data_IF_815830236314
#
_entry.id   IF_815830236314
#
_cell.length_a   1.000
_cell.length_b   1.000
_cell.length_c   1.000
_cell.angle_alpha   90.00
_cell.angle_beta   90.00
_cell.angle_gamma   90.00
#
_symmetry.space_group_name_H-M   'P 1'
#
loop_
_entity.id
_entity.type
_entity.pdbx_description
1 polymer ?
#
# COMPACT_ATOMS: atom_id res chain seq x y z
N UNK A 1 9.59 11.51 -48.84
CA UNK A 1 8.60 12.80 -48.35
C UNK A 1 7.54 12.53 -47.67
N UNK A 2 7.07 11.16 -48.61
CA UNK A 2 5.14 10.60 -47.77
C UNK A 2 5.27 9.90 -46.28
N UNK A 3 6.19 9.09 -45.96
CA UNK A 3 6.38 8.61 -44.52
C UNK A 3 6.52 9.42 -43.73
N UNK A 4 7.56 10.63 -44.02
CA UNK A 4 7.45 11.70 -42.50
C UNK A 4 5.79 12.20 -41.85
N UNK A 5 5.27 12.32 -43.22
CA UNK A 5 3.91 13.06 -42.84
C UNK A 5 3.04 12.21 -42.19
N UNK A 6 2.98 10.86 -42.25
CA UNK A 6 2.30 10.36 -41.97
C UNK A 6 2.17 10.05 -40.31
N UNK A 7 3.61 9.83 -40.29
CA UNK A 7 4.37 9.82 -38.42
C UNK A 7 3.63 10.84 -37.81
N UNK A 8 3.86 12.25 -38.44
CA UNK A 8 3.24 13.05 -37.33
C UNK A 8 2.08 13.30 -36.64
N UNK A 9 1.08 12.76 -36.85
CA UNK A 9 -0.22 12.48 -36.48
C UNK A 9 0.14 11.36 -35.76
N UNK A 10 0.54 10.23 -35.66
CA UNK A 10 1.04 9.07 -34.69
C UNK A 10 1.18 9.84 -33.62
N UNK A 11 2.37 10.12 -33.94
CA UNK A 11 3.65 10.48 -32.96
C UNK A 11 2.56 12.46 -31.87
N UNK A 12 1.88 12.41 -32.71
CA UNK A 12 0.83 13.72 -31.74
C UNK A 12 -0.19 12.54 -30.93
N UNK A 13 -0.82 12.30 -31.50
CA UNK A 13 -1.46 11.49 -30.93
C UNK A 13 -0.83 10.30 -29.29
N UNK A 14 0.10 9.74 -29.60
CA UNK A 14 1.32 9.04 -28.51
C UNK A 14 1.27 9.80 -27.50
N UNK A 15 1.95 11.42 -27.96
CA UNK A 15 2.45 12.18 -27.27
C UNK A 15 1.23 12.75 -26.51
N UNK A 16 0.10 13.15 -26.95
CA UNK A 16 -1.17 13.90 -26.20
C UNK A 16 -1.90 12.77 -25.21
N UNK A 17 -1.61 10.92 -25.70
CA UNK A 17 -1.68 10.40 -24.73
C UNK A 17 -0.97 10.21 -23.76
N UNK A 18 -0.01 10.47 -23.76
CA UNK A 18 1.08 10.27 -22.65
C UNK A 18 0.63 11.41 -21.43
N UNK A 19 0.69 12.57 -22.28
CA UNK A 19 0.12 13.80 -21.26
C UNK A 19 -0.99 13.75 -20.88
N UNK A 20 -1.94 13.11 -21.42
CA UNK A 20 -3.46 12.91 -21.03
C UNK A 20 -3.59 12.22 -19.38
N UNK A 21 -2.55 11.16 -19.64
CA UNK A 21 -2.09 9.74 -18.50
C UNK A 21 -1.26 11.05 -17.48
N UNK A 22 -0.46 11.26 -17.80
CA UNK A 22 0.44 12.19 -16.52
C UNK A 22 -0.87 13.23 -15.67
N UNK A 23 -1.79 13.75 -16.53
CA UNK A 23 -2.68 15.05 -15.81
C UNK A 23 -3.77 14.30 -15.64
N UNK A 24 -4.02 12.96 -15.85
CA UNK A 24 -5.34 12.22 -15.20
C UNK A 24 -5.42 12.36 -13.77
N UNK A 25 -4.42 11.80 -13.24
CA UNK A 25 -4.21 11.67 -11.68
C UNK A 25 -4.61 12.97 -11.23
N UNK A 26 -4.61 13.63 -11.61
CA UNK A 26 -3.84 15.66 -10.89
C UNK A 26 -5.08 16.43 -11.52
N UNK A 27 -5.93 16.01 -12.88
CA UNK A 27 -7.09 16.97 -13.13
C UNK A 27 -8.04 17.50 -12.22
N UNK A 28 -7.85 16.42 -10.99
CA UNK A 28 -9.50 16.51 -10.28
C UNK A 28 -10.74 17.42 -11.38
N UNK A 29 -11.20 16.51 -12.09
CA UNK A 29 -11.80 16.45 -13.38
C UNK A 29 -12.97 15.86 -13.21
N UNK A 30 -12.70 14.62 -12.71
CA UNK A 30 -13.68 13.76 -12.25
C UNK A 30 -13.90 13.64 -10.80
N UNK A 31 -15.07 13.60 -10.61
CA UNK A 31 -15.83 13.15 -9.13
C UNK A 31 -15.69 11.80 -8.74
N UNK A 32 -15.14 11.40 -7.57
CA UNK A 32 -14.64 9.82 -7.25
C UNK A 32 -16.30 9.71 -7.11
N UNK A 33 -16.27 8.22 -7.44
CA UNK A 33 -17.48 7.41 -7.79
C UNK A 33 -17.77 6.38 -6.65
N UNK A 34 -18.19 6.55 -5.80
CA UNK A 34 -18.28 5.20 -4.50
C UNK A 34 -19.48 4.38 -5.15
N UNK A 35 -19.03 3.74 -4.21
CA UNK A 35 -20.73 2.38 -4.15
C UNK A 35 -21.72 3.10 -3.61
N UNK A 36 -23.09 3.02 -3.99
CA UNK A 36 -24.34 3.64 -3.96
C UNK A 36 -24.47 3.61 -2.09
N UNK A 37 -25.03 4.41 -1.95
CA UNK A 37 -25.02 4.97 -0.55
C UNK A 37 -24.15 5.30 0.52
N UNK A 38 -23.11 5.41 0.12
CA UNK A 38 -21.64 6.10 0.73
C UNK A 38 -21.60 7.48 -0.46
N UNK A 39 -20.94 8.36 0.35
CA UNK A 39 -20.37 9.72 0.24
C UNK A 39 -18.71 10.29 0.38
N UNK A 40 -18.21 10.18 -0.46
CA UNK A 40 -16.79 10.90 -0.41
C UNK A 40 -16.81 12.45 0.48
N UNK A 41 -16.07 13.16 1.16
CA UNK A 41 -15.25 14.41 1.71
C UNK A 41 -13.82 14.20 1.71
N UNK A 42 -13.36 15.47 1.56
CA UNK A 42 -12.12 15.74 1.29
C UNK A 42 -11.44 16.34 2.66
N UNK A 43 -10.78 16.23 3.94
CA UNK A 43 -10.52 16.51 4.72
C UNK A 43 -9.34 17.49 5.22
N UNK A 44 -8.82 17.64 4.36
CA UNK A 44 -7.13 17.54 4.70
C UNK A 44 -6.44 17.77 3.33
N UNK A 45 -5.46 18.95 2.94
CA UNK A 45 -4.93 19.46 1.52
C UNK A 45 -3.55 19.87 2.01
N UNK A 46 -2.97 20.00 1.11
CA UNK A 46 -1.41 19.54 1.09
C UNK A 46 -0.29 19.51 2.07
N UNK A 47 -0.53 18.64 1.67
CA UNK A 47 0.38 16.87 2.39
C UNK A 47 1.22 16.54 1.35
N UNK A 48 2.57 16.60 1.51
CA UNK A 48 3.78 16.27 0.45
C UNK A 48 4.05 14.79 0.45
N UNK A 49 2.93 13.70 -0.39
CA UNK A 49 3.53 12.40 -0.54
C UNK A 49 3.00 11.79 0.79
N UNK A 50 1.33 11.77 1.46
CA UNK A 50 0.99 10.67 2.19
C UNK A 50 1.26 9.19 1.89
N UNK A 51 2.26 8.99 3.05
CA UNK A 51 2.28 7.05 2.99
C UNK A 51 1.65 6.22 4.04
N UNK A 52 1.50 6.99 4.92
CA UNK A 52 0.72 6.04 6.49
C UNK A 52 -0.40 6.75 7.05
N UNK A 53 -1.75 6.38 7.17
CA UNK A 53 -3.16 7.12 8.14
C UNK A 53 -2.87 5.54 9.16
N UNK A 54 -2.65 6.50 10.55
CA UNK A 54 -2.73 5.93 11.91
C UNK A 54 -3.47 6.48 12.93
N UNK A 55 -4.50 6.44 13.64
CA UNK A 55 -5.20 6.83 14.66
C UNK A 55 -4.64 6.87 16.05
N UNK A 56 -4.33 8.25 16.65
CA UNK A 56 -3.91 7.81 17.88
C UNK A 56 -5.25 8.37 18.94
N UNK A 57 -5.92 7.54 19.12
CA UNK A 57 -7.55 7.91 19.75
C UNK A 57 -8.47 8.59 18.61
N UNK A 58 -9.06 9.66 18.62
CA UNK A 58 -9.57 10.80 17.23
C UNK A 58 -8.62 11.74 16.54
N UNK A 59 -7.35 10.76 16.78
CA UNK A 59 -6.08 12.36 16.13
C UNK A 59 -5.77 11.18 15.30
N UNK A 60 -6.02 11.50 13.76
CA UNK A 60 -5.54 10.87 12.85
C UNK A 60 -3.81 11.97 12.56
N UNK A 61 -2.93 10.44 12.48
CA UNK A 61 -1.42 10.83 11.99
C UNK A 61 -1.06 10.69 10.66
N UNK A 62 -0.31 11.43 10.25
CA UNK A 62 -0.22 11.06 8.42
C UNK A 62 1.53 11.13 8.29
N UNK A 63 2.35 10.53 7.60
CA UNK A 63 3.14 10.08 7.00
C UNK A 63 3.62 11.29 6.10
N UNK A 64 4.17 12.22 6.19
CA UNK A 64 3.88 13.28 5.26
C UNK A 64 5.75 12.99 4.51
N UNK A 65 5.35 12.50 3.57
CA UNK A 65 7.23 11.86 3.00
C UNK A 65 7.86 12.16 2.52
N UNK A 66 7.22 13.69 2.10
CA UNK A 66 8.19 14.62 1.24
C UNK A 66 8.98 15.66 1.86
N UNK A 67 8.07 15.92 3.38
CA UNK A 67 8.58 17.02 3.92
C UNK A 67 9.65 16.42 4.94
N UNK A 68 9.43 14.97 5.11
CA UNK A 68 9.91 13.98 6.05
C UNK A 68 9.74 14.08 7.39
N UNK A 69 8.51 13.73 7.80
CA UNK A 69 7.55 14.16 9.20
C UNK A 69 6.14 13.23 9.15
N UNK A 70 6.22 13.55 11.10
CA UNK A 70 4.72 12.89 11.35
C UNK A 70 4.07 14.28 11.33
N UNK A 71 2.91 14.30 10.95
CA UNK A 71 1.86 15.06 11.74
C UNK A 71 0.72 14.81 11.62
N UNK A 72 -0.39 15.73 12.23
CA UNK A 72 -1.84 15.55 12.46
C UNK A 72 -2.10 16.04 11.16
N UNK A 73 -3.83 15.25 11.12
CA UNK A 73 -4.66 15.76 9.71
C UNK A 73 -4.68 17.25 9.86
N UNK A 74 -4.80 17.90 10.86
CA UNK A 74 -4.82 19.33 11.00
C UNK A 74 -3.50 20.18 10.69
N UNK A 75 -2.36 19.51 10.67
CA UNK A 75 -1.24 20.66 10.05
C UNK A 75 -0.33 20.29 11.46
N UNK A 76 -0.38 19.50 12.58
CA UNK A 76 0.57 19.88 13.64
C UNK A 76 1.82 19.38 13.41
N UNK A 77 2.88 19.36 13.61
CA UNK A 77 4.58 18.71 13.64
C UNK A 77 4.71 17.99 14.50
N UNK A 78 4.44 16.67 15.19
CA UNK A 78 4.88 15.76 15.65
C UNK A 78 6.50 15.80 15.74
N UNK A 79 6.83 15.00 14.45
CA UNK A 79 8.28 15.06 14.58
C UNK A 79 8.60 15.05 13.02
N UNK A 80 9.45 15.50 12.74
CA UNK A 80 10.39 16.20 11.51
C UNK A 80 12.04 15.92 11.68
N UNK A 81 12.77 15.44 9.81
CA UNK A 81 13.98 15.33 10.06
C UNK A 81 14.03 13.97 9.57
N UNK A 82 12.95 13.18 9.09
CA UNK A 82 13.01 11.76 8.82
C UNK A 82 13.30 11.77 7.56
N UNK A 83 13.51 10.57 6.91
CA UNK A 83 14.24 9.80 5.45
C UNK A 83 13.05 9.67 4.81
N UNK A 84 12.32 10.07 3.89
CA UNK A 84 11.25 9.48 3.44
C UNK A 84 10.07 8.59 4.12
N UNK A 85 10.02 9.10 5.12
CA UNK A 85 8.67 7.96 6.47
C UNK A 85 7.48 7.15 5.71
N UNK A 86 7.60 5.77 5.63
CA UNK A 86 6.53 5.09 4.79
C UNK A 86 5.76 4.74 5.92
N UNK A 87 6.11 4.13 7.00
CA UNK A 87 4.88 3.24 7.92
C UNK A 87 5.15 4.39 9.53
N UNK A 88 3.96 3.96 10.41
CA UNK A 88 3.93 4.75 11.94
C UNK A 88 3.62 3.60 12.09
N UNK A 89 3.69 3.06 13.51
CA UNK A 89 2.64 1.91 14.55
C UNK A 89 3.10 2.47 15.77
N UNK A 90 1.59 2.97 16.37
CA UNK A 90 1.55 3.35 17.69
C UNK A 90 1.27 1.65 18.82
N UNK A 91 2.45 2.11 19.96
CA UNK A 91 2.63 1.10 21.02
C UNK A 91 2.12 1.53 21.95
N UNK A 92 1.48 1.02 23.32
CA UNK A 92 1.38 1.27 24.53
C UNK A 92 2.60 2.42 25.07
N UNK A 93 3.56 2.39 24.70
CA UNK A 93 4.82 3.45 25.40
C UNK A 93 5.41 3.89 24.29
N UNK A 94 5.39 3.89 23.11
CA UNK A 94 5.95 4.75 22.14
C UNK A 94 5.27 4.69 20.63
N UNK A 95 6.23 4.93 19.97
CA UNK A 95 6.27 5.26 18.32
C UNK A 95 7.00 4.21 17.18
N UNK A 96 6.32 3.62 16.37
CA UNK A 96 7.84 3.00 15.15
C UNK A 96 7.69 3.28 14.40
N UNK A 97 8.67 4.11 14.11
CA UNK A 97 8.47 4.75 12.25
C UNK A 97 9.40 4.22 11.05
N UNK A 98 9.34 3.11 9.96
CA UNK A 98 9.54 3.16 8.98
C UNK A 98 10.01 4.02 8.72
N UNK A 99 11.18 4.18 8.30
CA UNK A 99 11.79 5.10 6.85
C UNK A 99 12.60 4.46 6.28
N UNK A 100 13.10 5.28 4.90
CA UNK A 100 14.10 4.47 3.53
C UNK A 100 15.01 3.71 4.21
N UNK A 101 14.81 2.30 4.47
CA UNK A 101 16.02 1.39 4.84
C UNK A 101 16.56 1.49 6.63
N UNK A 102 15.59 2.29 7.19
CA UNK A 102 15.94 2.12 8.59
C UNK A 102 14.40 2.17 9.58
N UNK A 103 13.95 1.37 10.49
CA UNK A 103 13.32 1.39 11.00
C UNK A 103 13.80 2.05 13.23
N UNK A 104 13.03 3.00 13.32
CA UNK A 104 13.52 3.82 14.38
C UNK A 104 12.06 3.89 15.47
N UNK A 105 12.23 3.42 16.96
CA UNK A 105 11.40 3.85 17.60
C UNK A 105 11.74 4.87 18.50
N UNK A 106 10.55 5.54 18.86
CA UNK A 106 10.85 6.71 19.58
C UNK A 106 9.74 6.18 20.92
N UNK A 107 9.90 7.30 21.99
CA UNK A 107 9.08 7.11 23.00
C UNK A 107 7.77 8.07 22.62
N UNK A 108 6.96 8.08 23.68
CA UNK A 108 5.48 8.44 23.46
C UNK A 108 5.31 10.04 22.65
N UNK A 109 6.07 11.24 23.51
CA UNK A 109 6.93 12.54 23.04
C UNK A 109 7.25 12.53 21.53
N UNK A 110 7.28 11.39 21.15
CA UNK A 110 8.67 11.60 19.91
C UNK A 110 9.50 11.99 19.73
N UNK A 111 10.65 11.30 20.98
CA UNK A 111 11.95 11.84 21.63
C UNK A 111 12.37 10.71 21.95
N UNK A 112 13.66 10.75 22.34
CA UNK A 112 14.82 9.27 22.97
C UNK A 112 14.79 8.48 21.23
N UNK A 113 14.89 8.30 20.54
CA UNK A 113 15.15 7.26 18.66
C UNK A 113 16.10 6.70 18.98
N UNK A 114 15.59 5.30 19.55
CA UNK A 114 16.46 4.29 19.39
C UNK A 114 16.39 3.37 17.60
N UNK A 115 17.08 3.62 17.42
CA UNK A 115 17.45 2.43 15.61
C UNK A 115 17.51 1.35 16.13
N UNK A 116 16.66 1.23 15.58
CA UNK A 116 15.68 -0.91 15.52
C UNK A 116 16.74 -1.75 14.31
N UNK A 117 16.70 -1.64 13.39
CA UNK A 117 17.13 -1.67 12.28
C UNK A 117 17.66 -0.87 11.54
N UNK A 118 18.84 -0.84 10.51
CA UNK A 118 19.66 0.17 9.80
C UNK A 118 19.87 -0.98 8.42
N UNK A 119 20.08 0.15 7.98
CA UNK A 119 21.05 -0.11 6.67
C UNK A 119 20.56 -1.04 5.46
N UNK A 120 18.95 -1.20 5.17
CA UNK A 120 18.53 -2.00 4.29
C UNK A 120 18.34 -0.89 3.09
N UNK A 121 19.15 -1.76 2.02
CA UNK A 121 19.36 -1.23 0.81
C UNK A 121 18.25 -0.46 0.45
N UNK A 122 17.70 0.41 -0.95
CA UNK A 122 16.93 1.13 -0.95
C UNK A 122 17.28 1.28 -2.80
N UNK A 123 16.36 0.91 -3.28
CA UNK A 123 16.07 1.06 -4.78
C UNK A 123 14.92 1.56 -5.86
N UNK A 124 14.45 0.50 -6.16
CA UNK A 124 12.92 1.18 -7.03
C UNK A 124 12.02 1.06 -6.31
N UNK A 125 11.88 0.10 -4.71
CA UNK A 125 11.18 0.07 -4.10
C UNK A 125 12.40 0.42 -2.37
N UNK A 126 11.78 0.77 -1.61
CA UNK A 126 12.02 0.64 -0.09
C UNK A 126 11.65 -0.16 0.73
N UNK A 127 11.64 0.63 2.10
CA UNK A 127 11.28 -0.23 3.08
C UNK A 127 9.40 0.47 3.45
N UNK A 128 8.65 -0.22 3.78
CA UNK A 128 7.55 -0.22 3.78
C UNK A 128 6.36 0.09 4.96
N UNK A 129 5.49 -0.59 4.89
CA UNK A 129 4.28 -0.33 6.36
C UNK A 129 5.56 -1.35 7.59
N UNK A 130 4.96 -1.12 8.43
CA UNK A 130 5.14 -1.62 10.17
C UNK A 130 3.86 -1.86 10.49
N UNK A 131 3.58 -3.28 10.69
CA UNK A 131 2.76 -3.73 11.84
C UNK A 131 2.75 -4.34 13.00
N UNK A 132 1.87 -4.51 14.25
CA UNK A 132 1.85 -5.32 15.04
C UNK A 132 1.03 -6.61 15.20
N UNK A 133 1.64 -7.71 15.04
CA UNK A 133 0.97 -9.11 14.69
C UNK A 133 0.63 -9.15 16.96
N UNK A 134 -0.51 -10.00 17.25
CA UNK A 134 -0.55 -10.15 18.22
C UNK A 134 -0.08 -10.71 19.47
N UNK A 135 0.89 -11.56 18.76
CA UNK A 135 2.06 -11.49 19.93
C UNK A 135 3.14 -10.87 20.35
N UNK A 136 2.98 -9.37 19.95
CA UNK A 136 3.47 -8.67 20.29
C UNK A 136 5.40 -8.60 19.34
N UNK A 137 5.06 -9.25 18.54
CA UNK A 137 6.26 -9.04 17.25
C UNK A 137 5.95 -7.96 15.74
N UNK A 138 6.50 -7.41 15.57
CA UNK A 138 6.72 -6.43 14.17
C UNK A 138 6.81 -7.26 13.54
N UNK A 139 6.01 -6.99 12.29
CA UNK A 139 6.37 -7.07 10.91
C UNK A 139 6.44 -5.67 10.23
N UNK A 140 8.21 -5.60 9.32
CA UNK A 140 8.24 -4.97 8.60
C UNK A 140 8.30 -5.34 7.13
N UNK A 141 7.58 -4.36 6.22
CA UNK A 141 7.92 -4.80 4.97
C UNK A 141 9.34 -4.02 4.35
N UNK A 142 9.98 -4.89 3.17
CA UNK A 142 11.09 -4.48 2.63
C UNK A 142 10.80 -4.56 0.64
N UNK A 143 10.59 -3.94 0.52
CA UNK A 143 11.01 -3.75 -0.97
C UNK A 143 12.37 -4.03 -1.73
N UNK A 144 11.84 -4.74 -2.90
CA UNK A 144 13.02 -5.28 -3.69
C UNK A 144 13.67 -3.94 -4.43
N UNK A 145 15.08 -3.63 -4.28
CA UNK A 145 15.97 -2.59 -5.08
C UNK A 145 15.84 -2.43 -6.64
N UNK A 146 14.63 -3.40 -6.94
CA UNK A 146 14.88 -3.51 -8.87
C UNK A 146 13.79 -4.09 -8.95
N UNK A 147 13.65 -3.94 -10.47
CA UNK A 147 12.20 -4.35 -10.86
C UNK A 147 12.55 -6.17 -10.98
N UNK A 148 13.50 -6.56 -11.20
CA UNK A 148 13.35 -8.10 -11.57
C UNK A 148 15.03 -8.34 -11.21
N UNK A 149 15.32 -8.73 -10.04
CA UNK A 149 16.79 -9.37 -9.93
C UNK A 149 16.88 -10.10 -9.05
N UNK A 150 17.98 -10.60 -8.50
CA UNK A 150 18.84 -11.16 -7.23
C UNK A 150 18.87 -10.36 -6.66
N UNK A 151 18.60 -9.95 -4.82
CA UNK A 151 18.99 -9.15 -4.28
C UNK A 151 20.24 -9.65 -3.58
N UNK A 152 20.90 -8.34 -3.68
CA UNK A 152 22.21 -8.85 -2.42
C UNK A 152 22.16 -8.68 -0.78
N UNK A 153 21.58 -7.92 -0.72
CA UNK A 153 20.96 -7.79 0.63
C UNK A 153 19.54 -9.07 0.60
N UNK A 154 19.75 -9.71 1.92
CA UNK A 154 18.56 -11.36 1.32
C UNK A 154 17.36 -10.34 2.56
N UNK A 155 17.49 -9.12 2.79
CA UNK A 155 16.63 -8.51 3.97
C UNK A 155 14.97 -7.73 2.76
N UNK A 156 15.63 -7.15 1.60
CA UNK A 156 14.91 -7.21 0.83
C UNK A 156 14.28 -8.06 -0.46
N UNK A 157 13.22 -7.64 -0.67
CA UNK A 157 12.02 -8.24 -1.22
C UNK A 157 11.64 -9.66 -0.27
N UNK A 158 11.35 -9.25 0.84
CA UNK A 158 11.01 -9.58 2.22
C UNK A 158 10.15 -9.34 2.98
N UNK A 159 9.21 -10.13 4.02
CA UNK A 159 9.02 -9.52 5.36
C UNK A 159 9.89 -10.00 6.39
N UNK A 160 9.50 -9.30 7.12
CA UNK A 160 10.80 -9.01 8.02
C UNK A 160 9.95 -9.03 9.52
N UNK A 161 10.65 -9.86 10.27
CA UNK A 161 9.84 -9.93 12.19
C UNK A 161 11.53 -8.80 12.70
N UNK A 162 10.65 -8.51 13.51
CA UNK A 162 11.64 -7.12 14.24
C UNK A 162 11.17 -7.20 15.84
N UNK A 163 12.01 -7.72 16.94
CA UNK A 163 11.36 -6.97 18.08
C UNK A 163 11.29 -5.62 18.22
N UNK A 164 10.73 -5.09 19.03
CA UNK A 164 10.00 -3.36 19.58
C UNK A 164 11.51 -3.20 20.10
N UNK A 165 11.70 -4.39 21.03
CA UNK A 165 12.85 -4.12 22.49
C UNK A 165 14.01 -3.74 22.05
N UNK A 166 14.28 -5.28 21.78
CA UNK A 166 15.92 -5.41 21.28
C UNK A 166 16.26 -4.80 19.82
N UNK A 167 15.80 -4.65 18.71
CA UNK A 167 16.06 -4.57 17.36
C UNK A 167 16.50 -5.74 17.04
N UNK A 168 16.58 -6.85 17.60
CA UNK A 168 16.70 -8.13 17.01
C UNK A 168 15.56 -8.75 16.11
N UNK A 169 15.87 -9.02 14.61
CA UNK A 169 14.94 -9.06 13.25
C UNK A 169 15.62 -10.35 12.52
N UNK A 170 14.80 -10.82 12.02
CA UNK A 170 15.23 -11.99 10.61
C UNK A 170 14.11 -11.86 9.67
N UNK A 171 14.16 -13.03 8.77
CA UNK A 171 13.55 -13.25 7.46
C UNK A 171 12.08 -13.54 8.20
N UNK A 172 11.07 -13.47 8.10
CA UNK A 172 9.69 -13.81 8.26
C UNK A 172 9.35 -14.61 6.83
N UNK A 173 9.44 -13.52 5.51
CA UNK A 173 9.05 -14.59 3.57
C UNK A 173 9.50 -13.65 3.22
N UNK A 174 10.03 -14.31 1.92
CA UNK A 174 10.60 -14.13 0.97
C UNK A 174 9.77 -14.23 -0.22
N UNK A 175 10.12 -13.62 -1.49
CA UNK A 175 9.50 -13.93 -2.89
C UNK A 175 8.49 -12.66 -3.04
N UNK A 176 8.89 -11.72 -1.86
CA UNK A 176 8.10 -10.51 -2.72
C UNK A 176 8.63 -9.51 -3.16
N UNK A 177 7.84 -8.59 -4.03
CA UNK A 177 8.82 -7.82 -4.70
C UNK A 177 8.41 -6.31 -4.19
N UNK A 178 7.12 -5.66 -4.09
CA UNK A 178 6.54 -4.60 -3.20
C UNK A 178 5.19 -4.55 -2.66
N UNK A 179 5.73 -4.97 -1.64
CA UNK A 179 4.62 -5.36 -0.49
C UNK A 179 4.71 -4.42 0.12
N UNK A 180 3.47 -3.06 0.47
CA UNK A 180 3.36 -2.23 0.39
C UNK A 180 2.60 -2.17 2.17
N UNK A 181 1.91 -2.43 2.45
CA UNK A 181 1.46 -2.59 3.48
C UNK A 181 0.31 -4.54 4.10
N UNK A 182 -0.05 -4.54 5.22
CA UNK A 182 -0.85 -5.34 5.58
C UNK A 182 -1.70 -5.57 6.46
N UNK A 183 -2.45 -6.17 7.13
CA UNK A 183 -3.30 -5.94 7.71
C UNK A 183 -3.62 -7.47 9.02
N UNK A 184 -3.94 -7.60 10.43
CA UNK A 184 -4.19 -8.85 11.26
C UNK A 184 -5.85 -8.70 10.86
N UNK A 185 -6.34 -9.90 10.58
CA UNK A 185 -7.57 -10.13 10.84
C UNK A 185 -7.97 -11.32 11.30
N UNK A 186 -8.49 -11.57 12.72
CA UNK A 186 -8.65 -12.46 13.57
C UNK A 186 -9.36 -13.63 12.73
N UNK A 187 -9.59 -14.44 13.08
CA UNK A 187 -9.82 -15.97 12.07
C UNK A 187 -8.84 -16.45 10.80
N UNK A 188 -8.30 -15.30 10.40
CA UNK A 188 -7.83 -15.70 9.12
C UNK A 188 -6.15 -15.66 9.40
N UNK A 189 -5.69 -14.71 9.95
CA UNK A 189 -3.93 -14.40 10.29
C UNK A 189 -3.69 -12.78 9.74
N UNK A 190 -2.54 -12.60 9.39
CA UNK A 190 -1.86 -11.78 8.70
C UNK A 190 -1.82 -11.49 7.05
N UNK A 191 -2.67 -10.65 6.37
CA UNK A 191 -3.15 -10.21 4.97
C UNK A 191 -2.13 -9.08 4.64
N UNK A 192 -1.49 -9.63 3.51
CA UNK A 192 -0.45 -8.51 2.78
C UNK A 192 -0.70 -7.99 1.64
N UNK A 193 -0.24 -6.78 0.84
CA UNK A 193 -0.23 -6.82 -0.64
C UNK A 193 0.76 -6.91 -1.27
N UNK A 194 1.19 -7.15 -2.20
CA UNK A 194 2.20 -7.32 -3.00
C UNK A 194 2.13 -7.11 -4.71
N UNK A 195 3.04 -6.01 -5.34
CA UNK A 195 3.03 -5.84 -6.30
C UNK A 195 3.84 -6.79 -7.53
N UNK A 196 3.21 -6.91 -8.41
CA UNK A 196 4.21 -7.42 -9.23
C UNK A 196 5.15 -6.93 -10.41
N UNK A 197 5.89 -7.23 -10.68
CA UNK A 197 7.08 -6.98 -11.83
C UNK A 197 6.17 -6.54 -13.02
N UNK A 198 7.17 -5.97 -14.01
CA UNK A 198 6.42 -5.53 -14.84
C UNK A 198 7.33 -5.32 -16.40
N UNK A 199 7.53 -6.91 -16.07
CA UNK A 199 8.55 -7.35 -17.68
C UNK A 199 7.90 -8.24 -18.24
N UNK A 200 6.62 -9.10 -18.09
CA UNK A 200 6.17 -10.25 -18.34
C UNK A 200 5.02 -9.90 -18.83
N UNK A 201 4.71 -8.70 -19.49
CA UNK A 201 3.49 -8.58 -20.65
C UNK A 201 2.45 -7.51 -19.50
N UNK A 202 1.10 -6.89 -19.91
CA UNK A 202 0.71 -6.45 -19.76
C UNK A 202 -0.71 -6.89 -19.15
N UNK A 203 -0.30 -8.09 -18.87
CA UNK A 203 -1.52 -9.48 -18.50
C UNK A 203 -1.09 -10.03 -16.95
N UNK A 204 0.30 -9.80 -16.57
CA UNK A 204 0.90 -10.68 -16.01
C UNK A 204 2.35 -10.02 -15.54
N UNK A 205 2.34 -10.11 -14.29
CA UNK A 205 1.60 -10.61 -13.14
C UNK A 205 0.05 -9.90 -12.78
N UNK A 206 -0.51 -10.92 -11.85
CA UNK A 206 -1.48 -10.19 -10.90
C UNK A 206 -1.24 -9.39 -9.74
N UNK A 207 -1.80 -7.99 -9.12
CA UNK A 207 -1.87 -8.11 -7.95
C UNK A 207 -1.99 -8.55 -7.14
N UNK A 208 -1.20 -9.00 -5.91
CA UNK A 208 -1.34 -9.58 -4.85
C UNK A 208 -2.07 -9.29 -3.58
N UNK A 209 -2.80 -10.19 -3.32
CA UNK A 209 -3.29 -9.99 -1.47
C UNK A 209 -2.85 -11.72 -1.05
N UNK A 210 -1.67 -11.66 -0.29
CA UNK A 210 -1.18 -12.65 0.18
C UNK A 210 -1.94 -13.01 1.65
N UNK A 211 -1.73 -14.53 2.09
CA UNK A 211 -1.90 -15.07 3.81
C UNK A 211 -0.34 -15.50 4.01
N UNK A 212 -0.11 -14.90 4.97
CA UNK A 212 1.38 -14.37 5.49
C UNK A 212 1.52 -16.26 5.83
N UNK A 213 2.77 -16.78 5.52
CA UNK A 213 3.16 -18.07 5.90
C UNK A 213 4.42 -17.94 5.97
N UNK A 214 5.17 -18.23 7.29
CA UNK A 214 6.22 -18.28 8.42
C UNK A 214 7.10 -18.87 7.33
N UNK A 215 8.23 -18.30 7.13
CA UNK A 215 9.33 -19.35 5.76
C UNK A 215 8.86 -19.39 4.65
N UNK A 216 7.62 -19.14 4.14
CA UNK A 216 6.97 -18.89 2.33
C UNK A 216 7.94 -18.36 1.51
N UNK A 217 8.42 -18.47 0.45
CA UNK A 217 8.24 -17.99 -0.38
C UNK A 217 7.03 -17.69 -1.70
N UNK A 218 6.59 -16.58 -1.61
CA UNK A 218 6.10 -15.81 -2.58
C UNK A 218 6.06 -15.59 -4.00
N UNK A 219 7.36 -16.01 -4.72
CA UNK A 219 7.44 -16.13 -5.87
C UNK A 219 7.86 -15.36 -6.86
N UNK A 220 8.04 -14.67 -6.65
CA UNK A 220 8.53 -13.24 -7.36
C UNK A 220 9.74 -13.63 -8.21
N UNK A 221 10.66 -14.19 -8.30
CA UNK A 221 11.60 -14.36 -9.19
C UNK A 221 11.40 -15.40 -9.73
N UNK A 222 10.84 -16.42 -9.21
CA UNK A 222 10.53 -17.68 -10.50
C UNK A 222 8.88 -17.88 -10.82
N UNK A 223 8.35 -17.05 -10.85
CA UNK A 223 6.86 -16.76 -11.55
C UNK A 223 6.80 -16.66 -12.45
N UNK A 224 6.11 -17.11 -13.37
CA UNK A 224 5.87 -16.30 -15.02
C UNK A 224 4.48 -16.73 -15.69
N UNK A 225 4.32 -16.44 -16.66
CA UNK A 225 2.96 -16.59 -16.79
C UNK A 225 2.35 -17.65 -17.44
N UNK A 226 3.63 -19.08 -17.81
CA UNK A 226 2.97 -20.06 -17.86
C UNK A 226 2.83 -20.69 -16.50
N UNK A 227 3.39 -20.19 -15.93
CA UNK A 227 3.59 -21.09 -14.34
C UNK A 227 3.48 -19.76 -12.88
N UNK A 228 2.11 -19.34 -12.90
CA UNK A 228 1.81 -17.95 -12.03
C UNK A 228 2.69 -18.53 -10.32
N UNK A 229 2.32 -20.16 -10.34
CA UNK A 229 2.45 -20.54 -8.96
C UNK A 229 3.42 -21.61 -9.03
N UNK A 230 4.56 -21.34 -8.97
CA UNK A 230 5.64 -22.30 -9.11
C UNK A 230 5.74 -23.45 -7.91
N UNK A 231 5.94 -25.05 -8.33
CA UNK A 231 5.70 -25.53 -7.32
C UNK A 231 6.77 -24.92 -5.81
N UNK A 232 6.43 -25.13 -4.76
CA UNK A 232 7.25 -24.72 -3.56
C UNK A 232 7.14 -23.17 -3.25
N UNK A 233 6.33 -22.40 -3.95
CA UNK A 233 5.82 -21.09 -3.72
C UNK A 233 4.45 -21.19 -2.88
N UNK A 234 3.71 -20.20 -2.35
CA UNK A 234 3.18 -19.44 -1.78
C UNK A 234 1.57 -19.06 -2.72
N UNK A 235 0.83 -19.26 -3.23
CA UNK A 235 -0.16 -18.54 -3.92
C UNK A 235 -0.94 -17.86 -3.28
N UNK A 236 -1.14 -16.13 -4.09
CA UNK A 236 -2.03 -15.52 -3.38
C UNK A 236 -3.25 -16.00 -3.08
N UNK A 237 -3.95 -15.44 -1.66
CA UNK A 237 -5.06 -15.41 -1.58
C UNK A 237 -6.53 -15.05 -1.98
N UNK A 238 -6.33 -14.06 -2.89
CA UNK A 238 -6.62 -13.00 -4.05
C UNK A 238 -5.65 -12.34 -4.78
N UNK A 239 -6.37 -11.87 -6.24
CA UNK A 239 -5.68 -11.07 -7.00
C UNK A 239 -6.71 -9.82 -7.75
N UNK A 240 -5.44 -8.89 -7.87
CA UNK A 240 -5.90 -7.83 -8.89
C UNK A 240 -5.62 -7.73 -10.20
N UNK A 241 -6.23 -6.89 -10.66
CA UNK A 241 -5.42 -6.29 -12.53
C UNK A 241 -4.22 -6.39 -12.25
N UNK A 242 -3.03 -6.68 -13.74
CA UNK A 242 -2.24 -6.56 -13.06
C UNK A 242 -1.63 -5.35 -13.32
N UNK A 243 -0.83 -4.77 -12.72
CA UNK A 243 -0.33 -3.23 -12.60
C UNK A 243 -0.74 -2.48 -12.52
N UNK A 244 -1.42 -2.37 -11.66
CA UNK A 244 -2.60 -1.22 -10.79
C UNK A 244 -2.00 -0.77 -9.86
N UNK A 245 -1.01 -1.74 -9.08
CA UNK A 245 -0.73 -1.32 -7.67
C UNK A 245 -1.55 -1.11 -6.63
N UNK A 246 -1.54 -2.83 -6.02
CA UNK A 246 -2.85 -2.81 -4.75
C UNK A 246 -1.45 -2.69 -3.66
N UNK A 247 -2.03 -1.52 -2.73
CA UNK A 247 -0.76 -0.76 -1.41
C UNK A 247 -1.33 -1.20 -0.20
N UNK A 248 -2.34 -0.25 -0.04
CA UNK A 248 -2.59 0.15 1.24
C UNK A 248 -3.81 -0.72 1.73
N UNK A 249 -3.96 -1.40 3.23
CA UNK A 249 -4.64 -2.15 3.72
C UNK A 249 -5.32 -2.32 4.47
N UNK A 250 -6.67 -2.50 5.04
CA UNK A 250 -7.29 -1.89 6.60
C UNK A 250 -8.74 -3.29 6.64
N UNK A 251 -8.83 -3.47 8.23
CA UNK A 251 -9.96 -4.31 8.41
C UNK A 251 -11.11 -3.18 7.38
N UNK A 252 -12.52 -4.05 7.98
CA UNK A 252 -13.57 -3.43 7.62
C UNK A 252 -14.23 -2.26 8.41
N UNK A 253 -14.04 -1.08 8.33
CA UNK A 253 -14.76 0.09 9.00
C UNK A 253 -16.23 -0.45 9.36
N UNK A 254 -16.56 0.08 10.94
CA UNK A 254 -18.05 -0.41 11.05
C UNK A 254 -19.33 -0.29 10.26
N UNK A 255 -18.89 1.09 9.67
CA UNK A 255 -20.09 1.76 8.68
C UNK A 255 -19.84 1.15 7.54
N UNK A 256 -19.26 0.32 6.93
CA UNK A 256 -18.92 -0.10 5.66
C UNK A 256 -19.62 -1.42 5.24
N UNK A 257 -19.93 -2.01 4.33
CA UNK A 257 -20.56 -3.23 3.61
C UNK A 257 -19.72 -4.47 4.08
N UNK A 258 -20.00 -5.38 4.35
CA UNK A 258 -18.98 -6.58 4.77
C UNK A 258 -19.42 -7.15 5.99
N UNK A 259 -18.31 -8.14 6.33
CA UNK A 259 -18.32 -8.94 7.33
C UNK A 259 -16.92 -8.88 8.38
N UNK A 260 -16.57 -9.80 9.32
CA UNK A 260 -15.69 -9.51 10.23
C UNK A 260 -14.39 -10.23 9.47
N UNK A 261 -14.27 -10.72 8.36
CA UNK A 261 -13.78 -11.24 6.56
C UNK A 261 -13.35 -10.36 5.99
N UNK A 262 -13.35 -9.12 5.84
CA UNK A 262 -13.64 -8.15 4.91
C UNK A 262 -12.43 -7.16 5.38
N UNK A 263 -11.71 -6.36 4.43
CA UNK A 263 -10.97 -5.60 4.52
C UNK A 263 -11.04 -5.01 3.45
N UNK A 264 -10.53 -4.00 3.19
CA UNK A 264 -10.25 -3.25 1.91
C UNK A 264 -8.95 -2.39 1.68
N UNK A 265 -8.59 -2.27 0.28
CA UNK A 265 -7.67 -2.16 -0.35
C UNK A 265 -7.33 -0.63 -0.98
N UNK A 266 -6.20 -0.59 -1.25
CA UNK A 266 -6.14 1.09 -2.17
C UNK A 266 -5.58 0.18 -3.29
N UNK A 267 -5.96 0.87 -4.51
CA UNK A 267 -5.32 0.48 -5.79
C UNK A 267 -4.91 1.65 -6.48
N UNK A 268 -3.45 2.35 -6.73
CA UNK A 268 -2.60 3.10 -6.50
C UNK A 268 -3.16 3.99 -8.49
N UNK A 269 -3.08 2.99 -9.08
CA UNK A 269 -2.92 3.03 -10.64
C UNK A 269 -1.75 2.82 -11.15
N UNK A 270 -1.87 2.42 -12.89
CA UNK A 270 -0.64 1.93 -13.41
C UNK A 270 0.41 2.38 -14.04
N UNK A 271 1.82 2.73 -14.16
CA UNK A 271 2.68 3.25 -14.41
C UNK A 271 3.09 3.15 -15.98
N UNK A 272 2.45 1.08 -16.10
CA UNK A 272 2.49 0.91 -17.19
C UNK A 272 2.12 0.77 -18.46
N UNK A 273 0.22 1.41 -18.38
CA UNK A 273 -0.73 1.26 -19.26
C UNK A 273 -0.31 2.72 -20.16
N UNK A 274 -0.98 2.73 -21.57
CA UNK A 274 -1.25 3.79 -22.22
C UNK A 274 -2.68 4.53 -21.75
N UNK A 275 -3.62 3.82 -21.17
CA UNK A 275 -5.00 4.54 -20.58
C UNK A 275 -4.40 3.82 -18.92
N UNK A 276 -5.05 5.29 -18.51
CA UNK A 276 -5.04 4.67 -16.74
C UNK A 276 -5.78 3.88 -16.17
N UNK A 277 -5.44 3.22 -15.35
CA UNK A 277 -5.62 2.02 -14.48
C UNK A 277 -5.37 2.22 -13.34
N UNK A 278 -5.99 1.49 -12.63
CA UNK A 278 -6.39 1.21 -11.05
C UNK A 278 -7.40 2.40 -10.59
N UNK A 279 -6.80 3.45 -9.94
CA UNK A 279 -7.35 4.81 -8.91
C UNK A 279 -8.45 4.22 -8.17
N UNK A 280 -8.03 3.35 -7.41
CA UNK A 280 -9.24 2.52 -7.28
C UNK A 280 -9.63 2.22 -5.42
N UNK A 281 -10.58 1.66 -4.76
CA UNK A 281 -10.98 1.15 -3.54
C UNK A 281 -11.54 -0.10 -3.48
N UNK A 282 -10.85 -1.44 -3.30
CA UNK A 282 -11.73 -2.67 -3.17
C UNK A 282 -11.69 -2.99 -2.13
N UNK A 283 -13.15 -3.65 -1.68
CA UNK A 283 -13.78 -4.52 -1.06
C UNK A 283 -13.47 -5.91 -1.07
N UNK A 284 -12.57 -6.65 -0.21
CA UNK A 284 -12.42 -8.38 -0.28
C UNK A 284 -12.93 -9.00 0.66
N UNK A 285 -13.81 -9.72 0.49
CA UNK A 285 -14.43 -10.83 1.30
C UNK A 285 -14.20 -11.86 1.60
N UNK A 286 -13.24 -12.13 2.67
CA UNK A 286 -12.65 -13.75 2.66
C UNK A 286 -13.70 -14.58 2.74
N UNK A 287 -13.53 -15.62 2.67
CA UNK A 287 -13.88 -17.19 2.65
C UNK A 287 -12.98 -18.15 3.10
N UNK A 288 -13.59 -18.99 3.92
CA UNK A 288 -12.69 -20.51 4.24
C UNK A 288 -13.36 -21.56 3.47
N UNK A 289 -12.45 -22.04 2.21
CA UNK A 289 -12.91 -23.14 1.62
C UNK A 289 -12.02 -24.84 1.83
N UNK A 290 -12.44 -25.56 1.42
CA UNK A 290 -11.24 -27.00 1.58
C UNK A 290 -9.89 -26.82 1.59
N UNK A 291 -9.37 -25.79 0.85
CA UNK A 291 -8.15 -25.51 0.41
C UNK A 291 -7.23 -24.66 1.01
N UNK A 292 -8.60 -23.52 1.71
CA UNK A 292 -7.57 -22.34 2.68
C UNK A 292 -8.37 -21.47 2.78
N UNK A 293 -8.30 -19.84 2.55
CA UNK A 293 -8.49 -18.80 2.70
C UNK A 293 -8.82 -18.36 1.12
N UNK A 294 -10.04 -18.02 0.74
CA UNK A 294 -9.80 -17.24 -1.09
C UNK A 294 -10.81 -15.74 -0.38
N UNK A 295 -10.11 -14.80 -0.97
CA UNK A 295 -11.00 -13.69 -1.61
C UNK A 295 -11.80 -13.12 -2.54
N UNK A 296 -12.72 -12.96 -2.12
CA UNK A 296 -13.63 -12.09 -3.44
C UNK A 296 -13.78 -10.48 -3.41
N UNK A 297 -13.13 -10.51 -4.24
CA UNK A 297 -12.88 -8.82 -4.45
C UNK A 297 -13.60 -8.24 -5.43
N UNK A 298 -14.42 -7.00 -4.90
CA UNK A 298 -14.99 -6.18 -5.63
C UNK A 298 -14.90 -4.62 -5.54
N UNK A 299 -15.10 -4.20 -6.60
CA UNK A 299 -14.95 -2.54 -6.60
C UNK A 299 -15.66 -1.72 -5.89
N UNK A 300 -14.84 -0.99 -4.50
CA UNK A 300 -16.09 -0.03 -3.97
C UNK A 300 -15.92 0.99 -4.18
N UNK A 301 -14.83 1.75 -4.42
CA UNK A 301 -14.88 2.94 -5.31
C UNK A 301 -13.87 3.14 -6.79
N UNK A 302 -13.64 4.04 -7.36
CA UNK A 302 -13.27 4.70 -8.89
C UNK A 302 -12.84 5.97 -8.44
N UNK A 303 -12.22 6.49 -9.79
CA UNK A 303 -11.55 8.00 -9.53
C UNK A 303 -11.31 8.80 -8.67
N UNK A 304 -10.52 7.88 -7.72
CA UNK A 304 -10.52 8.12 -6.28
C UNK A 304 -8.82 8.93 -6.13
N UNK A 305 -8.62 8.97 -7.40
CA UNK A 305 -6.94 10.31 -7.28
C UNK A 305 -6.02 8.78 -7.15
N UNK A 306 -4.82 9.06 -6.91
CA UNK A 306 -3.56 8.12 -6.12
C UNK A 306 -3.76 7.41 -5.31
N UNK A 307 -5.10 6.74 -4.87
CA UNK A 307 -4.84 6.30 -3.36
C UNK A 307 -3.48 5.63 -2.63
N UNK A 308 -3.24 5.67 -1.45
CA UNK A 308 -1.84 5.22 -1.60
C UNK A 308 -2.42 4.33 0.42
N UNK A 309 -2.32 4.62 1.31
CA UNK A 309 -2.20 4.49 2.71
C UNK A 309 -3.95 4.61 2.56
N UNK A 310 -4.84 3.98 3.76
CA UNK A 310 -5.57 3.35 4.07
C UNK A 310 -6.43 3.00 5.84
N UNK A 311 -6.85 3.57 6.28
CA UNK A 311 -7.05 2.98 7.49
C UNK A 311 -8.69 3.05 8.15
N UNK A 312 -9.37 2.32 8.91
CA UNK A 312 -10.31 2.06 9.54
C UNK A 312 -10.23 3.79 10.77
N UNK A 313 -11.21 4.46 10.34
CA UNK A 313 -11.49 5.22 11.42
C UNK A 313 -11.83 4.74 13.00
N UNK A 314 -12.12 5.36 13.99
CA UNK A 314 -12.67 4.81 15.00
C UNK A 314 -13.92 5.59 15.08
N UNK A 315 -14.75 6.30 13.99
CA UNK A 315 -15.86 6.81 14.23
C UNK A 315 -16.61 5.56 13.11
N UNK A 316 -15.91 4.85 12.45
CA UNK A 316 -16.46 3.17 11.99
C UNK A 316 -16.40 3.95 10.86
N UNK A 317 -15.63 4.85 9.86
CA UNK A 317 -15.67 5.11 8.39
C UNK A 317 -14.16 4.53 7.90
N UNK A 318 -14.18 4.99 6.87
CA UNK A 318 -13.00 4.42 6.24
C UNK A 318 -12.45 6.09 5.47
N UNK A 319 -10.63 6.15 5.83
CA UNK A 319 -10.04 6.92 5.42
C UNK A 319 -9.20 6.51 4.49
N UNK A 320 -8.60 7.33 3.18
CA UNK A 320 -7.53 7.31 2.62
C UNK A 320 -7.09 8.50 2.05
N UNK A 321 -5.35 8.29 2.04
CA UNK A 321 -5.27 9.60 1.34
C UNK A 321 -4.38 9.47 -0.08
N UNK A 322 -4.28 10.74 -1.00
CA UNK A 322 -3.71 10.64 -2.07
C UNK A 322 -2.08 10.72 -2.27
N UNK A 323 -1.45 9.81 -2.83
CA UNK A 323 -0.11 9.83 -2.75
C UNK A 323 0.87 10.99 -3.56
N UNK A 324 0.26 12.51 -3.76
CA UNK A 324 0.87 13.45 -4.53
C UNK A 324 1.39 14.62 -4.01
N UNK A 325 2.12 15.27 -4.71
CA UNK A 325 2.39 16.84 -4.05
C UNK A 325 1.61 17.75 -3.07
N UNK A 326 0.70 18.16 -3.51
CA UNK A 326 -0.62 18.31 -3.24
C UNK A 326 -1.57 17.60 -2.07
N UNK A 327 -1.20 15.85 -1.91
CA UNK A 327 -1.93 15.39 -1.26
C UNK A 327 -3.10 15.17 -0.51
N UNK A 328 -3.84 14.89 -0.44
CA UNK A 328 -5.32 15.13 0.40
C UNK A 328 -5.54 14.02 1.16
N UNK A 329 -6.26 13.62 1.73
CA UNK A 329 -7.17 12.56 2.92
C UNK A 329 -8.56 13.12 2.82
N UNK A 330 -9.11 11.90 2.87
CA UNK A 330 -10.44 11.83 2.03
C UNK A 330 -11.26 11.00 3.48
N UNK A 331 -12.64 11.09 3.44
CA UNK A 331 -13.34 10.33 4.51
C UNK A 331 -14.50 9.31 3.66
N UNK A 332 -14.75 8.27 3.55
CA UNK A 332 -16.19 7.84 3.09
C UNK A 332 -16.99 7.40 4.00
N UNK A 333 -17.99 8.10 4.57
CA UNK A 333 -18.69 7.27 4.97
C UNK A 333 -20.35 7.53 4.44
N UNK A 334 -21.38 6.77 5.36
CA UNK A 334 -22.59 6.45 4.62
C UNK A 334 -23.32 7.83 4.38
N UNK A 335 -23.88 7.90 3.25
CA UNK A 335 -24.53 9.50 2.82
C UNK A 335 -26.08 9.58 3.67
N UNK A 336 -26.32 10.60 3.24
CA UNK A 336 -27.04 11.56 4.36
C UNK A 336 -28.36 10.61 4.05
N UNK A 337 -28.71 10.35 2.99
CA UNK A 337 -30.20 9.15 2.94
C UNK A 337 -29.70 8.04 2.51
N UNK A 338 -28.74 7.25 3.25
CA UNK A 338 -28.76 5.67 3.30
C UNK A 338 -29.65 5.31 4.72
#
# INVERSE_FOLDING_TARGET
MKLRQELIPIVCILVFLIIAREIYPYAGVMEAKIADGFEQETIATGLGGPTCLVFDEDILLVCDRDGGRIVTVEGTVLLSGLDHPHGLLLLEDGVVISEEGKLTRYDSNYENPVVLVDDIPSGNHQTNAVNLLPNGTLIWHSGSTCNHCNEDDPRNGALLWVNATTGEHGILATGVRNSFDGVWVDGIGYLFTDNGQDTEGGDFPDEEINLLVQGADYGWLVESKSDPNPDGTEAPVATWTPHTSVNGMTTRPANLPGNEYTVYATVYGSWATILPAGHQILKIDFKQTDDGWVGDVELFAEEVGTPLPITAGPDGNLYYATFDHDGAVHVISPGANS
#
